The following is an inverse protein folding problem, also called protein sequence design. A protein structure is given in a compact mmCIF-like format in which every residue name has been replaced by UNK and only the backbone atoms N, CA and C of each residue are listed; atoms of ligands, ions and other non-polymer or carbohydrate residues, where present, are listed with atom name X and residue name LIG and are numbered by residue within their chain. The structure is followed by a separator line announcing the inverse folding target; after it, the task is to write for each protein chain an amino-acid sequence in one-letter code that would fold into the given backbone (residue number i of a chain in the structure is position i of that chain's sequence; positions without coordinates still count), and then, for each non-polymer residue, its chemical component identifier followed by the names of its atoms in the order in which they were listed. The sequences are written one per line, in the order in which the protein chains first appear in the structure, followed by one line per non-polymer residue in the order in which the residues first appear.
data_IF_456710866903
#
_entry.id   IF_456710866903
#
_cell.length_a   1.000
_cell.length_b   1.000
_cell.length_c   1.000
_cell.angle_alpha   90.00
_cell.angle_beta   90.00
_cell.angle_gamma   90.00
#
_symmetry.space_group_name_H-M   'P 1'
#
loop_
_entity.id
_entity.type
_entity.pdbx_description
1 polymer ?
#
# COMPACT_ATOMS: atom_id res chain seq x y z
N UNK A 1 5.24 -19.80 23.12
CA UNK A 1 5.02 -18.43 23.69
C UNK A 1 5.86 -17.26 23.44
N UNK A 2 7.27 -17.65 24.15
CA UNK A 2 8.45 -16.80 23.91
C UNK A 2 8.46 -16.45 22.21
N UNK A 3 8.88 -17.68 21.53
CA UNK A 3 9.03 -17.61 20.52
C UNK A 3 7.30 -16.71 19.07
N UNK A 4 7.11 -17.38 19.85
CA UNK A 4 5.22 -16.59 18.68
C UNK A 4 5.82 -14.91 18.87
N UNK A 5 5.71 -14.31 19.79
CA UNK A 5 5.85 -12.41 20.09
C UNK A 5 6.90 -12.39 19.53
N UNK A 6 8.34 -13.36 18.75
CA UNK A 6 9.33 -12.97 18.39
C UNK A 6 8.96 -12.92 16.81
N UNK A 7 8.28 -14.03 16.52
CA UNK A 7 7.64 -14.26 14.96
C UNK A 7 6.74 -13.35 14.31
N UNK A 8 5.74 -12.66 15.32
CA UNK A 8 4.90 -11.84 15.36
C UNK A 8 5.31 -10.79 14.88
N UNK A 9 6.23 -10.00 15.26
CA UNK A 9 6.94 -9.16 15.31
C UNK A 9 8.21 -8.80 14.00
N UNK A 10 8.54 -9.96 13.91
CA UNK A 10 9.29 -10.23 12.58
C UNK A 10 8.67 -10.09 11.36
N UNK A 11 7.50 -11.07 11.26
CA UNK A 11 6.56 -11.08 10.21
C UNK A 11 6.06 -9.32 10.52
N UNK A 12 5.35 -8.79 11.31
CA UNK A 12 5.40 -7.68 11.63
C UNK A 12 5.71 -6.19 10.64
N UNK A 13 7.38 -6.77 11.06
CA UNK A 13 8.42 -5.71 10.23
C UNK A 13 8.78 -6.41 9.03
N UNK A 14 8.63 -6.70 8.36
CA UNK A 14 8.57 -7.93 7.26
C UNK A 14 7.40 -6.88 6.40
N UNK A 15 6.53 -7.55 6.76
CA UNK A 15 5.20 -6.91 6.47
C UNK A 15 5.10 -5.37 6.20
N UNK A 16 5.44 -4.49 7.28
CA UNK A 16 5.90 -3.41 6.93
C UNK A 16 6.29 -2.73 5.71
N UNK A 17 8.10 -3.61 5.55
CA UNK A 17 9.02 -3.30 4.77
C UNK A 17 8.21 -3.77 3.50
N UNK A 18 7.40 -4.80 2.99
CA UNK A 18 6.70 -5.36 1.72
C UNK A 18 5.56 -4.00 1.33
N UNK A 19 4.90 -3.80 2.32
CA UNK A 19 4.17 -2.63 2.05
C UNK A 19 4.54 -1.52 1.36
N UNK A 20 5.91 -1.00 2.34
CA UNK A 20 6.61 0.18 1.96
C UNK A 20 7.18 0.31 0.47
N UNK A 21 7.54 -1.40 0.63
CA UNK A 21 8.21 -1.00 -1.24
C UNK A 21 7.30 -1.19 -1.95
N UNK A 22 5.84 -1.47 -1.86
CA UNK A 22 4.73 -1.52 -2.89
C UNK A 22 4.27 -0.10 -2.87
N UNK A 23 4.34 0.85 -1.95
CA UNK A 23 3.95 2.00 -2.10
C UNK A 23 5.06 2.83 -2.89
N UNK A 24 6.54 2.46 -2.71
CA UNK A 24 7.07 3.40 -3.74
C UNK A 24 7.39 3.04 -4.91
N UNK A 25 6.88 1.69 -5.34
CA UNK A 25 6.23 1.14 -7.03
C UNK A 25 5.33 1.88 -7.29
N UNK A 26 4.21 2.09 -6.39
CA UNK A 26 3.20 3.39 -6.96
C UNK A 26 3.65 4.62 -7.61
N UNK A 27 4.63 5.68 -5.99
CA UNK A 27 4.88 6.64 -6.39
C UNK A 27 5.80 6.76 -7.36
N UNK A 28 6.81 5.57 -7.79
CA UNK A 28 7.57 5.43 -9.53
C UNK A 28 6.83 5.58 -10.37
N UNK A 29 5.90 4.57 -10.56
CA UNK A 29 4.90 4.21 -11.81
C UNK A 29 4.56 5.83 -11.91
N UNK A 30 3.86 6.47 -10.42
CA UNK A 30 2.84 8.14 -11.42
C UNK A 30 4.00 8.80 -11.51
N UNK A 31 5.13 8.94 -11.28
CA UNK A 31 6.28 9.95 -11.52
C UNK A 31 6.63 9.55 -13.01
N UNK A 32 6.48 8.12 -13.13
CA UNK A 32 7.07 7.79 -14.85
C UNK A 32 5.70 8.31 -15.79
N UNK A 33 4.49 7.85 -15.49
CA UNK A 33 3.68 7.82 -16.57
C UNK A 33 2.68 9.13 -16.37
N UNK A 34 2.59 10.06 -14.99
CA UNK A 34 2.02 10.75 -14.71
C UNK A 34 0.57 10.30 -14.13
N UNK A 35 -0.03 9.04 -14.08
CA UNK A 35 -1.28 8.64 -13.55
C UNK A 35 -0.96 7.00 -13.38
N UNK A 36 -1.69 6.13 -12.53
CA UNK A 36 -1.44 4.92 -12.39
C UNK A 36 -3.65 4.41 -12.60
N UNK A 37 -3.64 3.48 -13.35
CA UNK A 37 -4.88 2.65 -12.71
C UNK A 37 -5.43 1.53 -12.14
N UNK A 38 -6.35 1.20 -11.70
CA UNK A 38 -6.85 0.17 -10.94
C UNK A 38 -6.06 -0.84 -10.96
N UNK A 39 -5.85 -1.28 -12.23
CA UNK A 39 -5.16 -2.64 -12.50
C UNK A 39 -3.90 -2.93 -12.43
N UNK A 40 -2.96 -1.56 -12.55
CA UNK A 40 -1.87 -1.43 -11.79
C UNK A 40 -1.42 -1.56 -10.46
N UNK A 41 -2.33 -0.66 -9.47
CA UNK A 41 -2.58 -0.18 -8.49
C UNK A 41 -2.45 -2.19 -8.25
N UNK A 42 -3.61 -2.98 -8.91
CA UNK A 42 -3.63 -4.26 -8.07
C UNK A 42 -2.74 -5.33 -8.55
N UNK A 43 -1.74 -4.88 -9.37
CA UNK A 43 -0.89 -5.87 -9.60
C UNK A 43 0.33 -5.28 -8.74
N UNK A 44 0.41 -4.12 -8.78
CA UNK A 44 1.51 -3.74 -7.42
C UNK A 44 1.21 -4.50 -5.87
N UNK A 45 -0.23 -4.49 -5.39
CA UNK A 45 0.02 -5.00 -4.20
C UNK A 45 -0.54 -6.26 -4.14
N UNK A 46 -0.69 -7.30 -5.21
CA UNK A 46 -0.98 -8.38 -5.56
C UNK A 46 -2.71 -8.70 -4.60
N UNK A 47 -3.11 -7.67 -4.62
CA UNK A 47 -4.88 -7.89 -4.08
C UNK A 47 -6.13 -6.65 -4.96
N UNK A 48 -6.82 -7.23 -4.80
CA UNK A 48 -8.17 -6.15 -5.23
C UNK A 48 -7.83 -5.15 -4.18
N UNK A 49 -7.70 -4.15 -5.06
CA UNK A 49 -7.86 -2.05 -4.77
C UNK A 49 -9.14 -1.77 -5.16
N UNK A 50 -9.55 -0.81 -4.52
CA UNK A 50 -10.85 -0.03 -5.36
C UNK A 50 -10.75 1.31 -5.02
N UNK A 51 -11.31 1.99 -5.52
CA UNK A 51 -11.63 3.59 -5.70
C UNK A 51 -12.75 4.06 -4.99
N UNK A 52 -13.31 4.81 -4.43
CA UNK A 52 -14.44 5.64 -3.51
C UNK A 52 -14.79 6.87 -4.49
N UNK A 53 -13.70 6.96 -5.12
CA UNK A 53 -13.64 8.60 -5.49
C UNK A 53 -12.48 9.78 -5.38
N UNK A 54 -12.43 9.41 -3.62
CA UNK A 54 -11.54 9.99 -2.74
C UNK A 54 -10.13 9.48 -2.35
N UNK A 55 -10.21 8.23 -2.32
CA UNK A 55 -9.22 7.11 -1.58
C UNK A 55 -9.25 5.78 -2.56
N UNK A 56 -7.85 5.39 -2.49
CA UNK A 56 -7.78 3.62 -2.75
C UNK A 56 -8.00 3.49 -1.59
N UNK A 57 -8.78 1.54 -1.34
CA UNK A 57 -8.87 0.69 -0.32
C UNK A 57 -8.52 -0.41 -0.86
N UNK A 58 -7.51 -1.43 0.14
CA UNK A 58 -7.86 -2.52 0.32
C UNK A 58 -8.18 -3.35 1.01
N UNK A 59 -8.53 -4.79 1.48
CA UNK A 59 -8.33 -5.26 2.69
C UNK A 59 -7.69 -4.75 3.45
N UNK A 60 -6.90 -4.32 4.12
CA UNK A 60 -5.82 -3.73 5.16
C UNK A 60 -5.53 -2.38 5.09
N UNK A 61 -6.00 -1.40 4.11
CA UNK A 61 -5.63 -0.67 4.10
C UNK A 61 -6.15 0.42 3.44
N UNK A 62 -6.18 2.04 3.50
CA UNK A 62 -6.72 2.89 2.45
C UNK A 62 -6.08 4.22 2.45
N UNK A 63 -5.31 4.35 1.30
CA UNK A 63 -4.66 5.34 0.75
C UNK A 63 -4.67 6.55 0.01
N UNK A 64 -4.21 7.60 0.25
CA UNK A 64 -4.27 8.70 -1.65
C UNK A 64 -2.70 8.92 -2.32
N UNK A 65 -3.51 9.21 -3.36
CA UNK A 65 -1.95 9.42 -4.33
C UNK A 65 -2.19 10.87 -4.76
N UNK A 66 -1.54 11.65 -4.33
CA UNK A 66 -1.39 13.01 -4.39
C UNK A 66 -1.12 13.16 -6.18
N UNK A 67 -1.84 13.81 -6.34
CA UNK A 67 -2.19 13.99 -8.49
C UNK A 67 -0.75 14.93 -8.88
N UNK A 68 -0.30 16.12 -7.76
CA UNK A 68 0.21 17.47 -7.95
C UNK A 68 2.11 16.68 -8.05
N UNK A 69 2.14 15.98 -6.51
CA UNK A 69 3.37 15.81 -6.12
C UNK A 69 3.49 13.99 -6.39
N UNK A 70 2.74 13.23 -7.06
CA UNK A 70 2.72 11.74 -6.98
C UNK A 70 3.10 11.02 -5.88
N UNK A 71 2.77 11.52 -4.74
CA UNK A 71 3.54 10.92 -3.26
C UNK A 71 2.38 10.16 -2.75
N UNK A 72 2.61 9.26 -2.34
CA UNK A 72 1.09 7.81 -1.56
C UNK A 72 1.58 8.66 -0.15
N UNK A 73 -0.01 8.83 0.45
CA UNK A 73 -0.15 8.85 2.06
C UNK A 73 -0.96 7.92 2.25
N UNK A 74 -0.68 6.56 3.18
CA UNK A 74 -1.66 5.79 3.84
C UNK A 74 -2.45 6.55 5.13
N UNK A 75 -3.64 6.69 4.28
CA UNK A 75 -5.00 7.43 5.25
C UNK A 75 -5.15 6.72 6.70
N UNK A 76 -5.38 5.23 6.40
CA UNK A 76 -5.71 4.47 7.25
C UNK A 76 -4.95 2.81 7.30
N UNK A 77 -5.09 2.63 8.32
CA UNK A 77 -4.78 0.94 8.67
C UNK A 77 -5.72 0.02 9.22
N UNK A 78 -6.28 -1.25 8.41
CA UNK A 78 -7.42 -1.43 9.08
C UNK A 78 -6.67 -2.59 9.82
N UNK A 79 -7.10 -2.76 11.12
CA UNK A 79 -6.83 -3.45 12.14
C UNK A 79 -7.61 -4.80 11.75
N UNK A 80 -6.79 -5.82 11.57
CA UNK A 80 -7.47 -7.61 11.70
C UNK A 80 -7.82 -7.70 13.13
#
# INVERSE_FOLDING_TARGET
MQNDMLFNRLNHMESQTVARAKFLSVVRHVKEFGSINDLDLCKIFGETIWCDGSEYHSAAFSFRIDRDTGNCEISQMRHQ
#
